data_IF_597987203358
#
_entry.id   IF_597987203358
#
_cell.length_a   1.000
_cell.length_b   1.000
_cell.length_c   1.000
_cell.angle_alpha   90.00
_cell.angle_beta   90.00
_cell.angle_gamma   90.00
#
_symmetry.space_group_name_H-M   'P 1'
#
loop_
_entity.id
_entity.type
_entity.pdbx_description
1 polymer ?
#
# COMPACT_ATOMS: atom_id res chain seq x y z
N UNK A 1 10.86 1.29 2.87
CA UNK A 1 9.83 2.30 3.31
C UNK A 1 9.38 1.79 4.45
N UNK A 2 9.47 2.96 5.33
CA UNK A 2 8.21 2.85 6.88
C UNK A 2 6.90 2.92 6.28
N UNK A 3 6.42 2.14 6.06
CA UNK A 3 4.43 2.64 6.11
C UNK A 3 3.79 2.42 7.71
N UNK A 4 3.39 3.07 8.34
CA UNK A 4 2.35 3.13 9.30
C UNK A 4 0.91 2.51 9.13
N UNK A 5 0.68 1.67 9.57
CA UNK A 5 -1.13 1.52 9.42
C UNK A 5 -1.63 1.70 10.68
N UNK A 6 -2.61 2.44 10.92
CA UNK A 6 -3.81 2.99 11.78
C UNK A 6 -5.12 2.52 12.06
N UNK A 7 -5.41 2.03 12.57
CA UNK A 7 -6.89 1.63 12.34
C UNK A 7 -8.00 2.89 12.97
N UNK A 8 -8.19 3.25 12.11
CA UNK A 8 -9.31 4.99 12.42
C UNK A 8 -10.21 4.69 12.97
N UNK A 9 -11.47 3.77 12.53
CA UNK A 9 -12.42 3.65 12.72
C UNK A 9 -12.68 1.88 12.42
N UNK A 10 -14.08 1.10 12.75
CA UNK A 10 -14.49 0.71 12.26
C UNK A 10 -15.93 0.86 11.86
N UNK A 11 -16.02 0.63 10.75
CA UNK A 11 -17.69 1.60 10.02
C UNK A 11 -19.29 0.16 10.53
N UNK A 12 -18.45 -0.80 9.83
CA UNK A 12 -19.69 -1.93 10.81
C UNK A 12 -18.70 -3.16 10.74
N UNK A 13 -18.92 -4.49 10.49
CA UNK A 13 -18.88 -5.73 10.02
C UNK A 13 -17.50 -6.32 9.01
N UNK A 14 -17.71 -5.54 7.99
CA UNK A 14 -17.46 -5.44 6.58
C UNK A 14 -16.00 -4.58 6.35
N UNK A 15 -16.58 -3.03 6.81
CA UNK A 15 -15.82 -1.66 6.49
C UNK A 15 -15.45 -1.20 7.53
N UNK A 16 -13.80 -0.76 7.51
CA UNK A 16 -12.88 -0.37 8.45
C UNK A 16 -12.16 0.87 7.63
N UNK A 17 -12.12 1.96 8.01
CA UNK A 17 -11.66 2.90 7.59
C UNK A 17 -9.77 2.58 8.19
N UNK A 18 -8.75 3.12 7.61
CA UNK A 18 -7.27 3.04 7.78
C UNK A 18 -7.00 4.10 7.39
N UNK A 19 -5.62 4.52 8.18
CA UNK A 19 -4.84 5.76 7.96
C UNK A 19 -3.24 4.94 7.17
N UNK A 20 -2.91 5.28 6.57
CA UNK A 20 -1.70 5.02 5.72
C UNK A 20 -0.87 6.00 5.84
N UNK A 21 0.12 6.45 7.04
CA UNK A 21 1.36 7.04 7.00
C UNK A 21 2.13 6.19 6.33
N UNK A 22 2.89 7.24 5.00
CA UNK A 22 4.53 6.85 3.97
C UNK A 22 5.04 7.84 4.77
N UNK A 23 6.36 7.53 5.62
CA UNK A 23 7.61 8.06 5.38
C UNK A 23 8.31 7.88 3.89
N UNK A 24 8.31 9.13 3.58
CA UNK A 24 9.14 9.14 2.48
C UNK A 24 10.01 9.02 2.71
N UNK A 25 10.53 8.21 1.79
CA UNK A 25 12.43 7.49 2.08
C UNK A 25 13.23 8.08 2.01
N UNK A 26 13.99 8.09 3.68
CA UNK A 26 15.60 9.03 3.61
C UNK A 26 16.60 8.84 2.50
N UNK A 27 16.48 8.55 1.45
CA UNK A 27 17.29 8.22 0.83
C UNK A 27 17.98 9.33 -0.08
N UNK A 28 17.22 10.35 -0.49
CA UNK A 28 17.57 11.78 -0.90
C UNK A 28 17.37 12.09 0.16
N UNK A 29 18.58 12.41 1.65
CA UNK A 29 19.06 13.13 2.63
C UNK A 29 19.41 14.20 2.32
N UNK A 30 19.05 15.49 1.77
CA UNK A 30 19.68 16.87 1.75
C UNK A 30 18.81 17.71 1.82
N UNK A 31 17.48 17.58 1.52
CA UNK A 31 16.38 18.86 1.32
C UNK A 31 15.28 18.59 2.58
N UNK A 32 15.25 19.43 3.54
CA UNK A 32 14.79 19.61 4.97
C UNK A 32 12.88 19.17 4.31
N UNK A 33 12.62 19.54 3.25
CA UNK A 33 10.88 19.23 3.06
C UNK A 33 10.96 17.89 2.19
N UNK A 34 10.81 17.10 3.08
CA UNK A 34 10.37 15.96 2.71
C UNK A 34 8.69 16.14 3.19
N UNK A 35 7.64 15.99 1.52
CA UNK A 35 6.12 15.81 2.38
C UNK A 35 6.09 14.40 2.92
N UNK A 36 5.21 14.65 4.07
CA UNK A 36 4.51 13.76 4.47
C UNK A 36 2.89 13.06 4.04
N UNK A 37 2.86 11.62 3.67
CA UNK A 37 2.06 11.17 2.69
C UNK A 37 1.19 10.49 3.37
N UNK A 38 -0.27 11.12 3.58
CA UNK A 38 -0.97 9.93 4.11
C UNK A 38 -2.09 10.05 3.16
N UNK A 39 -2.94 8.40 3.52
CA UNK A 39 -3.98 7.83 3.10
C UNK A 39 -4.75 7.59 3.71
N UNK A 40 -6.00 7.96 3.69
CA UNK A 40 -7.34 7.54 4.36
C UNK A 40 -7.61 6.55 3.48
N UNK A 41 -7.95 5.52 3.51
CA UNK A 41 -8.65 4.58 2.62
C UNK A 41 -9.76 3.66 3.11
N UNK A 42 -11.22 3.71 3.11
CA UNK A 42 -12.00 2.69 3.34
C UNK A 42 -11.54 1.38 3.06
N UNK A 43 -11.09 0.35 3.53
CA UNK A 43 -11.25 -0.81 3.49
C UNK A 43 -12.50 -1.93 3.80
N UNK A 44 -13.46 -2.45 2.14
CA UNK A 44 -14.51 -2.85 2.86
C UNK A 44 -13.95 -4.53 2.14
N UNK A 45 -14.34 -5.68 2.66
CA UNK A 45 -14.18 -7.15 2.76
C UNK A 45 -15.93 -7.47 2.43
N UNK A 46 -15.83 -7.79 0.85
CA UNK A 46 -16.95 -8.58 -0.17
C UNK A 46 -16.50 -10.11 0.45
N UNK A 47 -17.68 -11.18 0.44
CA UNK A 47 -17.51 -12.09 0.57
C UNK A 47 -18.65 -12.69 -0.84
N UNK A 48 -17.84 -13.08 -1.64
CA UNK A 48 -18.51 -14.24 -2.57
C UNK A 48 -18.70 -15.25 -2.42
N UNK A 49 -19.81 -16.46 -3.09
CA UNK A 49 -19.94 -17.36 -2.32
C UNK A 49 -18.56 -18.66 -1.97
N UNK A 50 -17.31 -18.38 -2.99
CA UNK A 50 -16.26 -19.20 -2.95
C UNK A 50 -14.86 -18.52 -3.16
N UNK A 51 -15.05 -16.86 -3.10
CA UNK A 51 -14.30 -16.04 -3.10
C UNK A 51 -14.38 -14.66 -1.83
N UNK A 52 -13.18 -14.02 -1.67
CA UNK A 52 -13.31 -13.33 -0.63
C UNK A 52 -12.46 -12.68 -1.40
N UNK A 53 -12.91 -10.77 -1.74
CA UNK A 53 -12.82 -9.63 -2.12
C UNK A 53 -12.32 -8.28 -1.20
N UNK A 54 -11.31 -7.93 -0.91
CA UNK A 54 -10.87 -6.74 -0.16
C UNK A 54 -10.52 -5.63 -1.02
N UNK A 55 -11.37 -4.97 -1.35
CA UNK A 55 -11.35 -3.29 -1.53
C UNK A 55 -10.31 -2.37 -0.88
N UNK A 56 -9.11 -1.88 -1.03
CA UNK A 56 -9.31 -0.89 -0.50
C UNK A 56 -9.59 0.60 -1.38
N UNK A 57 -10.06 1.93 -0.81
CA UNK A 57 -10.54 3.24 -1.42
C UNK A 57 -10.23 4.11 -0.79
N UNK A 58 -9.25 4.56 -1.55
CA UNK A 58 -8.81 5.87 -0.84
C UNK A 58 -9.77 7.13 -0.73
N UNK A 59 -9.93 7.16 0.48
CA UNK A 59 -11.05 8.79 0.42
C UNK A 59 -10.56 10.47 0.08
N UNK A 60 -11.51 10.99 0.26
CA UNK A 60 -10.81 12.59 -0.76
C UNK A 60 -10.65 13.39 0.93
N UNK A 61 -9.58 14.16 0.67
CA UNK A 61 -9.20 14.95 1.94
C UNK A 61 -10.89 15.59 2.39
N UNK A 62 -11.37 15.60 3.50
CA UNK A 62 -12.28 16.13 3.79
C UNK A 62 -13.27 15.09 4.01
N UNK A 63 -13.31 14.49 3.09
CA UNK A 63 -14.24 13.45 3.88
C UNK A 63 -15.04 12.73 4.61
N UNK A 64 -13.79 12.74 5.84
CA UNK A 64 -13.68 12.04 6.90
C UNK A 64 -13.34 13.11 7.87
N UNK A 65 -13.72 13.63 9.07
CA UNK A 65 -13.57 14.33 10.54
C UNK A 65 -12.33 13.76 11.09
N UNK A 66 -11.11 13.72 10.67
CA UNK A 66 -10.02 12.64 11.63
C UNK A 66 -10.10 13.19 12.88
N UNK A 67 -10.82 13.37 13.85
CA UNK A 67 -9.89 13.83 15.26
C UNK A 67 -9.01 12.69 15.48
N UNK A 68 -7.70 13.52 15.35
CA UNK A 68 -6.87 12.93 16.04
C UNK A 68 -6.22 13.29 16.89
N UNK A 69 -7.21 12.79 18.15
CA UNK A 69 -7.21 12.89 19.41
C UNK A 69 -5.65 12.41 20.38
N UNK A 70 -4.74 12.35 19.21
CA UNK A 70 -2.89 11.86 19.99
C UNK A 70 -2.25 13.10 19.29
N UNK A 71 -2.89 13.65 18.09
CA UNK A 71 -1.93 14.92 16.93
C UNK A 71 -1.83 16.05 18.63
N UNK A 72 -0.63 15.64 19.37
CA UNK A 72 0.18 17.22 19.90
C UNK A 72 0.09 17.53 19.22
N UNK A 73 -0.22 19.44 20.12
CA UNK A 73 -0.06 20.80 19.14
C UNK A 73 1.44 21.08 18.28
N UNK A 74 1.99 20.38 17.42
CA UNK A 74 3.61 20.88 16.82
C UNK A 74 3.20 20.71 15.12
N UNK A 75 2.94 22.27 14.80
CA UNK A 75 2.60 22.61 13.72
C UNK A 75 3.96 22.20 12.88
N UNK A 76 4.08 20.99 12.48
CA UNK A 76 4.49 20.34 11.06
C UNK A 76 4.18 20.42 9.96
N UNK A 77 4.58 21.98 9.15
CA UNK A 77 4.37 22.73 8.24
C UNK A 77 4.11 21.62 6.96
N UNK A 78 4.65 20.34 7.11
CA UNK A 78 5.07 19.62 5.74
C UNK A 78 3.49 19.50 5.15
N UNK A 79 3.67 19.72 3.75
CA UNK A 79 2.70 19.63 2.69
C UNK A 79 2.46 18.17 2.91
N UNK A 80 0.78 17.74 3.15
CA UNK A 80 0.19 16.73 2.95
C UNK A 80 -0.16 16.21 2.02
N UNK A 81 0.08 15.11 1.43
CA UNK A 81 -0.47 14.76 0.12
C UNK A 81 -1.44 13.81 0.55
N UNK A 82 -2.44 13.40 0.16
CA UNK A 82 -3.50 12.51 0.35
C UNK A 82 -3.87 12.25 -0.90
N UNK A 83 -4.00 10.77 -1.03
CA UNK A 83 -3.69 10.31 -2.45
C UNK A 83 -5.40 9.40 -2.63
N UNK A 84 -5.59 9.63 -3.61
CA UNK A 84 -6.95 8.53 -4.41
C UNK A 84 -6.58 7.42 -4.79
N UNK A 85 -6.44 6.16 -3.91
CA UNK A 85 -6.19 5.24 -4.24
C UNK A 85 -7.46 4.09 -4.31
N UNK A 86 -7.14 3.04 -5.62
CA UNK A 86 -8.39 2.41 -5.98
C UNK A 86 -7.86 0.57 -5.94
N UNK A 87 -7.30 0.16 -4.99
CA UNK A 87 -6.64 -1.29 -5.23
C UNK A 87 -8.32 -2.41 -4.78
N UNK A 88 -7.47 -3.55 -5.57
CA UNK A 88 -8.18 -4.72 -4.78
C UNK A 88 -7.50 -6.08 -4.52
N UNK A 89 -7.97 -6.72 -3.86
CA UNK A 89 -7.04 -7.99 -3.63
C UNK A 89 -8.35 -9.40 -3.64
N UNK A 90 -8.41 -10.01 -4.60
CA UNK A 90 -9.27 -11.42 -4.62
C UNK A 90 -8.78 -12.35 -4.27
N UNK A 91 -9.21 -13.00 -3.22
CA UNK A 91 -8.75 -14.47 -2.81
C UNK A 91 -9.74 -15.88 -3.29
N UNK A 92 -9.28 -16.60 -4.15
CA UNK A 92 -10.27 -17.50 -4.39
C UNK A 92 -9.56 -19.05 -4.32
N UNK A 93 -10.68 -19.52 -3.22
CA UNK A 93 -9.96 -21.16 -2.77
C UNK A 93 -9.80 -21.92 -4.35
N UNK A 94 -8.74 -22.30 -4.30
CA UNK A 94 -8.85 -23.59 -5.10
C UNK A 94 -8.36 -25.05 -5.22
N UNK A 95 -9.00 -25.40 -4.12
CA UNK A 95 -9.26 -27.06 -3.49
C UNK A 95 -8.18 -26.69 -2.31
N UNK A 96 -7.30 -26.99 -2.14
CA UNK A 96 -5.99 -26.60 -0.87
C UNK A 96 -5.22 -25.67 -1.42
N UNK A 97 -5.41 -25.01 -2.09
CA UNK A 97 -4.64 -23.90 -2.68
C UNK A 97 -5.42 -22.54 -2.73
N UNK A 98 -4.82 -21.39 -2.61
CA UNK A 98 -5.64 -20.13 -2.79
C UNK A 98 -4.92 -19.67 -4.08
N UNK A 99 -5.90 -18.80 -5.19
CA UNK A 99 -5.54 -17.83 -6.38
C UNK A 99 -5.41 -17.08 -5.54
N UNK A 100 -4.07 -15.67 -5.89
CA UNK A 100 -4.89 -14.43 -5.18
C UNK A 100 -4.58 -13.50 -6.27
N UNK A 101 -5.34 -12.43 -6.59
CA UNK A 101 -5.74 -12.05 -7.97
C UNK A 101 -5.18 -10.66 -7.21
N UNK A 102 -4.56 -9.53 -7.55
CA UNK A 102 -4.29 -8.02 -7.24
C UNK A 102 -4.35 -7.08 -8.11
N UNK A 103 -5.55 -6.24 -8.45
CA UNK A 103 -5.17 -5.09 -9.09
C UNK A 103 -5.65 -3.71 -8.34
N UNK A 104 -5.85 -2.86 -9.37
CA UNK A 104 -6.23 -1.45 -9.13
C UNK A 104 -5.64 -0.38 -9.54
N UNK A 105 -5.09 0.46 -9.30
CA UNK A 105 -4.88 1.81 -9.08
C UNK A 105 -4.12 3.15 -7.90
N UNK A 106 -3.15 3.07 -7.60
CA UNK A 106 -2.27 3.76 -6.81
C UNK A 106 -1.47 4.73 -7.29
N UNK A 107 -2.32 5.68 -7.51
CA UNK A 107 -1.12 7.33 -7.64
C UNK A 107 -0.05 7.44 -6.76
N UNK A 108 1.03 7.11 -7.37
CA UNK A 108 2.19 6.58 -6.55
C UNK A 108 2.54 8.27 -6.31
N UNK A 109 3.25 8.33 -5.12
CA UNK A 109 4.17 9.37 -4.07
C UNK A 109 4.94 9.99 -5.22
N UNK A 110 5.68 9.18 -6.06
CA UNK A 110 7.10 9.58 -7.08
C UNK A 110 6.72 9.01 -7.83
N UNK A 111 6.50 8.77 -8.94
CA UNK A 111 6.36 7.97 -10.35
C UNK A 111 7.58 7.23 -10.24
N UNK A 112 7.27 5.54 -10.01
CA UNK A 112 8.05 4.67 -10.45
C UNK A 112 7.08 3.42 -10.83
N UNK A 113 6.61 3.47 -12.04
CA UNK A 113 6.21 2.14 -12.35
C UNK A 113 7.34 1.10 -12.80
N UNK A 114 8.42 2.07 -13.12
CA UNK A 114 10.52 1.17 -12.96
C UNK A 114 10.50 0.63 -11.52
N UNK A 115 10.39 0.65 -10.76
CA UNK A 115 10.20 0.56 -9.10
C UNK A 115 9.58 -0.73 -9.07
N UNK A 116 8.47 -0.94 -9.22
CA UNK A 116 7.53 -2.06 -9.30
C UNK A 116 7.86 -2.86 -10.45
N UNK A 117 8.49 -3.08 -11.92
CA UNK A 117 9.06 -3.54 -12.75
C UNK A 117 10.39 -4.21 -12.03
N UNK A 118 11.28 -3.44 -11.60
CA UNK A 118 12.46 -3.47 -10.95
C UNK A 118 12.33 -4.66 -9.97
N UNK A 119 11.42 -4.73 -9.13
CA UNK A 119 11.31 -5.75 -8.42
C UNK A 119 10.56 -7.08 -8.76
N UNK A 120 9.46 -6.73 -9.75
CA UNK A 120 9.27 -7.53 -10.07
C UNK A 120 10.45 -8.47 -11.37
N UNK A 121 11.25 -7.98 -11.70
CA UNK A 121 12.33 -8.44 -12.64
C UNK A 121 13.52 -9.57 -11.48
N UNK A 122 13.61 -8.43 -10.39
CA UNK A 122 14.28 -9.14 -9.29
C UNK A 122 13.81 -10.40 -8.58
N UNK A 123 12.46 -10.54 -8.27
CA UNK A 123 11.47 -11.54 -7.98
C UNK A 123 11.90 -12.90 -8.67
N UNK A 124 11.65 -12.18 -10.60
CA UNK A 124 12.00 -13.43 -11.51
C UNK A 124 13.33 -14.18 -11.58
N UNK A 125 14.17 -12.95 -11.30
CA UNK A 125 15.97 -13.62 -10.96
C UNK A 125 15.89 -14.22 -9.88
N UNK A 126 15.07 -13.91 -8.65
CA UNK A 126 15.60 -14.64 -7.61
C UNK A 126 14.75 -16.38 -7.78
N UNK A 127 13.74 -16.43 -8.52
CA UNK A 127 13.14 -17.92 -8.62
C UNK A 127 14.33 -18.92 -9.85
N UNK A 128 14.37 -17.73 -10.59
CA UNK A 128 15.18 -18.40 -12.02
C UNK A 128 16.26 -18.95 -11.08
N UNK A 129 17.27 -18.20 -10.28
CA UNK A 129 18.62 -18.76 -9.38
C UNK A 129 18.38 -20.01 -8.67
N UNK A 130 16.84 -19.65 -7.87
CA UNK A 130 16.31 -21.16 -7.38
C UNK A 130 16.28 -22.49 -7.83
N UNK A 131 15.67 -22.49 -8.59
CA UNK A 131 14.89 -23.57 -9.67
C UNK A 131 16.56 -24.21 -10.39
N UNK A 132 17.47 -23.07 -11.64
CA UNK A 132 18.52 -23.30 -12.38
C UNK A 132 19.47 -23.28 -11.62
N UNK A 133 19.83 -22.21 -10.66
CA UNK A 133 21.04 -22.02 -10.13
C UNK A 133 21.81 -20.94 -10.96
N UNK A 134 23.13 -20.59 -11.08
CA UNK A 134 23.75 -19.77 -11.21
C UNK A 134 24.55 -20.42 -12.76
N UNK A 135 23.67 -19.07 -13.79
CA UNK A 135 24.33 -20.12 -14.76
C UNK A 135 25.45 -19.55 -15.15
N UNK A 136 26.07 -18.70 -14.76
CA UNK A 136 27.16 -18.08 -15.27
C UNK A 136 28.33 -17.99 -13.88
N UNK A 137 29.48 -18.59 -13.66
CA UNK A 137 30.14 -18.75 -13.03
C UNK A 137 31.62 -17.55 -13.63
N UNK A 138 31.94 -16.52 -12.22
CA UNK A 138 32.82 -16.04 -13.11
C UNK A 138 34.29 -17.60 -12.70
N UNK A 139 35.11 -17.28 -13.56
CA UNK A 139 36.32 -17.67 -13.55
C UNK A 139 37.60 -16.86 -12.98
#
# INVERSE_FOLDING_TARGET
>A
MNVRCRLVQRVDGDNVLFCYDHAASCVLSEKTDIPSVSTMALVTRVSTGASHLIITRGLRHGSVEVQDLLRSTTTDRRREIWLETLTWIQFEQLGQDCKVTIGGITPALRQSSYFWMIECVQLALRWEMAVLGPRFRAT
#
